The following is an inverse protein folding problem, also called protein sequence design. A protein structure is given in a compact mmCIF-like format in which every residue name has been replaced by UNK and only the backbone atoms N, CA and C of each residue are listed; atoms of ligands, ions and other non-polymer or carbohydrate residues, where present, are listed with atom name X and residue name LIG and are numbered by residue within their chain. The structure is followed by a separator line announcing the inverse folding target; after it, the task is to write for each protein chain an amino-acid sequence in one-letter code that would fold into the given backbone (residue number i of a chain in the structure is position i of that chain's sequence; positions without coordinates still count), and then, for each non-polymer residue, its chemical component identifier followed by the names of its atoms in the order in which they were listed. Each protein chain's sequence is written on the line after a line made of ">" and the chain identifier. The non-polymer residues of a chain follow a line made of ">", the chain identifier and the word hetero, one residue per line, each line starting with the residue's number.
data_IF_983947715022
#
_entry.id   IF_983947715022
#
_cell.length_a   1.000
_cell.length_b   1.000
_cell.length_c   1.000
_cell.angle_alpha   90.00
_cell.angle_beta   90.00
_cell.angle_gamma   90.00
#
_symmetry.space_group_name_H-M   'P 1'
#
loop_
_entity.id
_entity.type
_entity.pdbx_description
1 polymer ?
#
# COMPACT_ATOMS: atom_id res chain seq x y z
N UNK A 1 -25.38 -4.14 -10.29
CA UNK A 1 -24.26 -3.68 -10.62
C UNK A 1 -24.41 -2.37 -11.36
N UNK A 2 -23.71 -1.06 -11.25
CA UNK A 2 -23.51 0.00 -11.79
C UNK A 2 -23.91 1.30 -11.46
N UNK A 3 -23.72 1.51 -10.00
CA UNK A 3 -22.98 2.69 -9.31
C UNK A 3 -21.48 2.97 -9.25
N UNK A 4 -20.72 2.16 -9.36
CA UNK A 4 -18.96 2.60 -9.15
C UNK A 4 -18.49 2.19 -10.42
N UNK A 5 -18.64 1.59 -11.44
CA UNK A 5 -18.64 1.02 -12.77
C UNK A 5 -18.05 2.16 -13.72
N UNK A 6 -17.96 3.29 -13.98
CA UNK A 6 -17.78 4.35 -14.56
C UNK A 6 -16.50 5.28 -13.48
N UNK A 7 -16.60 4.77 -12.44
CA UNK A 7 -15.53 5.78 -11.36
C UNK A 7 -14.34 4.61 -11.40
N UNK A 8 -14.37 3.52 -11.27
CA UNK A 8 -13.44 2.40 -11.58
C UNK A 8 -12.65 2.79 -12.95
N UNK A 9 -13.34 2.43 -14.29
CA UNK A 9 -12.95 2.99 -15.40
C UNK A 9 -12.31 3.77 -15.22
N UNK A 10 -12.76 4.91 -15.18
CA UNK A 10 -12.19 6.32 -15.11
C UNK A 10 -10.13 6.37 -14.10
N UNK A 11 -10.74 5.69 -13.10
CA UNK A 11 -9.37 5.73 -12.14
C UNK A 11 -8.41 4.55 -12.71
N UNK A 12 -9.11 3.91 -13.29
CA UNK A 12 -7.86 2.54 -14.24
C UNK A 12 -7.42 3.37 -15.61
N UNK A 13 -8.17 4.73 -16.41
CA UNK A 13 -7.89 5.10 -17.20
C UNK A 13 -6.79 5.62 -17.01
N UNK A 14 -7.07 6.86 -15.56
CA UNK A 14 -6.07 7.77 -15.51
C UNK A 14 -5.16 7.43 -14.64
N UNK A 15 -5.01 5.84 -14.13
CA UNK A 15 -3.79 4.80 -13.53
C UNK A 15 -3.00 4.52 -14.78
N UNK A 16 -3.37 4.38 -15.79
CA UNK A 16 -2.66 3.46 -16.35
C UNK A 16 -1.78 4.88 -17.84
N UNK A 17 -2.40 6.26 -18.12
CA UNK A 17 -2.10 7.20 -18.43
C UNK A 17 -1.26 7.57 -17.77
N UNK A 18 -0.84 7.80 -16.31
CA UNK A 18 -0.37 8.39 -15.58
C UNK A 18 1.42 7.28 -15.18
N UNK A 19 1.09 6.10 -15.32
CA UNK A 19 1.86 5.11 -15.12
C UNK A 19 2.98 5.01 -16.58
N UNK A 20 1.86 5.10 -17.87
CA UNK A 20 2.94 4.82 -19.19
C UNK A 20 3.61 6.60 -19.35
N UNK A 21 2.84 7.50 -18.80
CA UNK A 21 3.86 8.86 -18.87
C UNK A 21 5.26 8.36 -18.10
N UNK A 22 5.07 8.33 -16.69
CA UNK A 22 6.19 7.97 -15.95
C UNK A 22 7.13 6.98 -16.31
N UNK A 23 6.31 5.71 -16.93
CA UNK A 23 7.63 5.00 -18.00
C UNK A 23 8.18 5.88 -19.21
N UNK A 24 7.65 6.58 -20.11
CA UNK A 24 8.16 7.15 -20.86
C UNK A 24 9.66 7.73 -20.15
N UNK A 25 8.99 8.78 -19.35
CA UNK A 25 9.97 9.33 -18.68
C UNK A 25 11.59 8.77 -18.17
N UNK A 26 11.47 7.74 -17.55
CA UNK A 26 12.06 6.33 -17.00
C UNK A 26 12.86 6.21 -18.22
N UNK A 27 12.18 6.11 -19.48
CA UNK A 27 13.20 5.45 -20.59
C UNK A 27 13.87 6.39 -21.24
N UNK A 28 13.62 7.53 -21.42
CA UNK A 28 14.18 8.73 -21.66
C UNK A 28 15.29 9.09 -20.98
N UNK A 29 15.30 9.37 -19.36
CA UNK A 29 16.06 9.75 -18.59
C UNK A 29 16.26 8.25 -17.58
N UNK A 30 17.17 7.75 -17.43
CA UNK A 30 16.94 6.13 -16.53
C UNK A 30 17.94 6.68 -15.39
N UNK A 31 17.16 6.65 -14.36
CA UNK A 31 18.18 6.76 -13.03
C UNK A 31 16.72 5.85 -12.14
N UNK A 32 17.62 5.41 -10.79
CA UNK A 32 16.78 4.81 -9.44
C UNK A 32 15.28 6.33 -9.11
N UNK A 33 15.48 7.32 -9.26
CA UNK A 33 14.76 8.26 -8.77
C UNK A 33 13.65 7.71 -10.16
N UNK A 34 13.74 7.43 -11.37
CA UNK A 34 12.41 7.41 -12.47
C UNK A 34 12.09 6.18 -12.28
N UNK A 35 13.10 5.05 -11.97
CA UNK A 35 12.61 3.83 -11.39
C UNK A 35 11.18 4.05 -10.60
N UNK A 36 12.27 4.83 -8.93
CA UNK A 36 10.93 4.55 -8.34
C UNK A 36 9.74 5.59 -8.63
N UNK A 37 9.99 6.47 -9.13
CA UNK A 37 8.38 7.25 -9.45
C UNK A 37 7.67 6.33 -10.21
N UNK A 38 7.94 5.66 -11.44
CA UNK A 38 7.42 4.29 -11.93
C UNK A 38 6.38 3.57 -11.18
N UNK A 39 7.32 3.00 -9.85
CA UNK A 39 6.72 2.26 -9.40
C UNK A 39 5.77 2.79 -8.38
N UNK A 40 6.33 4.16 -7.48
CA UNK A 40 5.19 5.09 -7.09
C UNK A 40 3.82 5.30 -7.80
N UNK A 41 4.04 5.69 -8.85
CA UNK A 41 2.81 5.64 -9.70
C UNK A 41 1.88 4.60 -10.30
N UNK A 42 2.74 3.02 -9.98
CA UNK A 42 1.57 2.16 -10.43
C UNK A 42 1.36 1.44 -9.05
N UNK A 43 1.55 1.99 -7.88
CA UNK A 43 1.20 1.46 -6.38
C UNK A 43 -0.21 2.92 -6.19
N UNK A 44 0.15 3.86 -6.35
CA UNK A 44 -1.03 5.23 -6.17
C UNK A 44 -2.34 4.70 -7.27
N UNK A 45 -1.72 4.18 -8.34
CA UNK A 45 -2.92 3.93 -9.56
C UNK A 45 -3.72 2.42 -8.92
N UNK A 46 -3.29 1.56 -8.98
CA UNK A 46 -3.28 0.39 -8.12
C UNK A 46 -4.82 0.41 -6.41
N UNK A 47 -4.00 1.67 -5.58
CA UNK A 47 -4.87 1.97 -4.50
C UNK A 47 -6.09 2.13 -5.06
N UNK A 48 -6.38 3.38 -5.82
CA UNK A 48 -6.84 4.13 -6.57
C UNK A 48 -8.17 3.61 -6.99
N UNK A 49 -8.32 2.56 -7.48
CA UNK A 49 -8.68 1.63 -8.17
C UNK A 49 -9.13 0.67 -7.10
N UNK A 50 -8.44 0.79 -6.15
CA UNK A 50 -8.83 -0.67 -5.21
C UNK A 50 -9.95 -0.10 -3.96
N UNK A 51 -9.33 1.14 -4.14
CA UNK A 51 -10.47 2.29 -3.07
C UNK A 51 -12.25 2.48 -4.02
N UNK A 52 -12.09 2.40 -5.25
CA UNK A 52 -12.89 2.97 -6.04
C UNK A 52 -13.86 1.35 -6.36
N UNK A 53 -13.48 0.60 -5.92
CA UNK A 53 -13.82 -0.95 -5.86
C UNK A 53 -14.28 -1.36 -4.26
N UNK A 54 -13.91 -0.61 -3.24
CA UNK A 54 -14.42 -0.98 -2.32
C UNK A 54 -15.97 0.14 -1.68
N UNK A 55 -16.12 1.44 -2.95
CA UNK A 55 -17.20 1.57 -2.68
C UNK A 55 -18.42 1.76 -3.01
N UNK A 56 -18.71 0.01 -3.96
CA UNK A 56 -19.95 -0.07 -3.18
C UNK A 56 -20.20 -1.33 -2.17
N UNK A 57 -19.10 -0.80 -0.85
CA UNK A 57 -19.52 -1.43 -0.16
C UNK A 57 -20.13 -0.88 0.93
N UNK A 58 -20.34 -1.14 2.06
CA UNK A 58 -21.32 -0.23 2.92
C UNK A 58 -20.43 -1.10 4.61
N UNK A 59 -20.82 -0.36 5.56
CA UNK A 59 -20.05 -0.22 6.90
C UNK A 59 -19.11 -0.81 7.39
N UNK A 60 -18.41 -1.43 8.03
CA UNK A 60 -17.25 -2.25 8.29
C UNK A 60 -16.63 -2.97 7.45
N UNK A 61 -17.18 -3.51 6.43
CA UNK A 61 -16.53 -4.40 5.42
C UNK A 61 -16.05 -3.35 4.14
N UNK A 62 -16.75 -2.02 3.94
CA UNK A 62 -16.52 -0.69 3.57
C UNK A 62 -15.08 -0.48 4.43
N UNK A 63 -14.73 -0.32 5.29
CA UNK A 63 -13.78 0.14 6.11
C UNK A 63 -12.61 -0.61 6.39
N UNK A 64 -12.75 -2.08 6.25
CA UNK A 64 -12.04 -3.25 6.36
C UNK A 64 -11.07 -3.04 4.89
N UNK A 65 -12.08 -3.32 3.51
CA UNK A 65 -11.60 -3.13 2.34
C UNK A 65 -10.76 -2.18 2.31
N UNK A 66 -10.95 -0.77 2.33
CA UNK A 66 -10.25 0.27 1.94
C UNK A 66 -8.86 0.21 3.14
N UNK A 67 -8.68 -0.21 4.44
CA UNK A 67 -7.50 -0.52 5.54
C UNK A 67 -6.74 -1.74 4.45
N UNK A 68 -7.05 -2.44 3.74
CA UNK A 68 -6.46 -3.96 3.01
C UNK A 68 -5.60 -3.20 1.87
N UNK A 69 -6.82 -2.62 0.89
CA UNK A 69 -6.44 -1.76 -0.19
C UNK A 69 -5.18 -0.86 0.34
N UNK A 70 -5.22 -0.11 1.66
CA UNK A 70 -3.65 0.64 1.80
C UNK A 70 -2.69 -0.25 2.37
N UNK A 71 -2.81 -1.16 3.04
CA UNK A 71 -1.90 -2.09 3.38
C UNK A 71 -0.98 -2.48 2.06
N UNK A 72 -1.73 -3.05 0.81
CA UNK A 72 -1.01 -3.09 0.01
C UNK A 72 -0.13 -2.00 -0.38
N UNK A 73 -0.93 -1.10 -0.67
CA UNK A 73 -0.32 0.36 -0.98
C UNK A 73 0.97 0.66 -0.51
N UNK A 74 0.91 0.97 0.87
CA UNK A 74 2.02 0.82 1.89
C UNK A 74 3.05 0.00 1.71
N UNK A 75 2.77 -0.78 1.81
CA UNK A 75 3.97 -2.27 1.14
C UNK A 75 4.85 -2.11 -0.32
N UNK A 76 3.60 -1.88 -1.34
CA UNK A 76 4.42 -1.03 -2.55
C UNK A 76 5.00 -0.05 -2.85
N UNK A 77 4.83 0.62 -1.84
CA UNK A 77 5.73 1.80 -1.40
C UNK A 77 6.79 1.70 -0.76
N UNK A 78 6.96 1.37 0.27
CA UNK A 78 8.05 0.51 1.41
C UNK A 78 9.12 -0.44 -0.15
N UNK A 79 8.65 -1.23 -0.53
CA UNK A 79 9.37 -1.66 -1.50
C UNK A 79 10.36 -1.17 -2.57
N UNK A 80 9.63 -0.07 -2.82
CA UNK A 80 9.86 1.13 -3.93
C UNK A 80 11.20 1.43 -3.12
N UNK A 81 10.78 1.96 -1.92
CA UNK A 81 11.90 3.17 -1.10
C UNK A 81 12.82 2.12 -1.37
N UNK A 82 12.91 0.57 -0.63
CA UNK A 82 14.16 -0.05 -0.56
C UNK A 82 14.86 -0.14 -1.77
N UNK A 83 13.93 -0.61 -3.20
CA UNK A 83 14.48 -1.08 -4.45
C UNK A 83 15.51 0.19 -4.89
N UNK A 84 14.82 1.95 -4.28
CA UNK A 84 15.54 3.22 -4.94
C UNK A 84 17.10 3.40 -4.03
N UNK A 85 16.52 2.91 -2.84
CA UNK A 85 18.10 2.88 -2.06
C UNK A 85 18.55 2.09 -2.54
N UNK A 86 18.25 0.76 -2.64
CA UNK A 86 19.62 -0.05 -3.11
C UNK A 86 20.18 -0.06 -4.32
N UNK A 87 19.70 0.63 -5.32
CA UNK A 87 20.13 1.48 -6.31
C UNK A 87 21.07 2.64 -6.59
N UNK A 88 20.51 3.59 -5.95
CA UNK A 88 21.24 4.47 -5.76
C UNK A 88 22.66 4.61 -5.10
N UNK A 89 22.90 3.26 -4.20
CA UNK A 89 23.95 3.32 -3.28
C UNK A 89 24.96 2.36 -4.10
N UNK A 90 26.17 2.84 -4.02
CA UNK A 90 27.00 1.49 -4.91
C UNK A 90 27.70 0.69 -3.71
N UNK A 91 27.32 -0.43 -3.43
CA UNK A 91 27.91 -1.53 -2.82
C UNK A 91 28.01 -1.36 -1.22
N UNK A 92 28.53 -0.07 -0.72
CA UNK A 92 28.53 0.24 0.58
C UNK A 92 28.13 0.43 1.67
N UNK A 93 26.62 1.22 1.45
CA UNK A 93 25.60 1.14 2.66
C UNK A 93 24.59 0.65 2.70
N UNK A 94 24.90 -0.88 3.23
CA UNK A 94 24.17 -1.92 3.67
C UNK A 94 23.24 -1.11 4.84
N UNK A 95 23.45 -0.30 5.75
CA UNK A 95 23.13 0.64 6.99
C UNK A 95 21.80 1.30 6.15
N UNK A 96 21.78 1.91 5.03
CA UNK A 96 20.80 2.33 4.41
C UNK A 96 19.48 1.47 4.05
N UNK A 97 19.82 0.09 3.21
CA UNK A 97 19.12 -0.74 3.00
C UNK A 97 18.12 -1.26 4.33
N UNK A 98 18.77 -1.54 5.35
CA UNK A 98 18.46 -2.05 6.25
C UNK A 98 17.49 -0.94 6.89
N UNK A 99 17.97 0.24 7.13
CA UNK A 99 17.46 0.94 7.78
C UNK A 99 15.51 1.54 7.00
N UNK A 100 15.71 1.27 5.96
CA UNK A 100 14.47 1.72 4.76
C UNK A 100 13.88 0.62 4.74
N UNK A 101 14.19 -1.19 4.77
CA UNK A 101 13.31 -2.45 5.07
C UNK A 101 12.78 -2.22 6.57
N UNK A 102 13.32 -1.47 6.97
CA UNK A 102 12.75 -1.56 8.94
C UNK A 102 11.69 -0.43 8.50
N UNK A 103 11.96 0.61 8.32
CA UNK A 103 11.16 1.67 8.18
C UNK A 103 9.86 0.89 7.54
N UNK A 104 10.37 0.35 6.48
CA UNK A 104 8.98 0.08 5.33
C UNK A 104 8.16 -1.37 6.21
N UNK A 105 9.00 -1.83 6.72
CA UNK A 105 8.73 -3.09 7.88
C UNK A 105 7.52 -2.96 8.60
N UNK A 106 8.14 -1.33 9.51
CA UNK A 106 7.04 -1.16 10.53
C UNK A 106 5.89 -0.20 9.96
N UNK A 107 5.99 0.70 8.83
CA UNK A 107 4.91 1.13 8.11
C UNK A 107 3.69 0.04 7.56
N UNK A 108 4.29 -0.97 7.22
CA UNK A 108 3.83 -2.09 6.53
C UNK A 108 2.96 -2.73 7.68
N UNK A 109 3.39 -3.01 8.67
CA UNK A 109 2.80 -3.58 10.01
C UNK A 109 2.03 -2.51 10.64
N UNK A 110 2.09 -2.18 10.25
CA UNK A 110 1.01 -1.06 11.48
C UNK A 110 -0.04 -0.90 10.22
N UNK A 111 0.06 -0.41 8.95
CA UNK A 111 -1.09 -0.61 8.27
C UNK A 111 -2.09 -2.33 7.78
N UNK A 112 -1.24 -3.12 8.47
CA UNK A 112 -1.96 -4.75 8.44
C UNK A 112 -2.72 -4.52 10.04
N UNK A 113 -2.05 -4.01 10.54
CA UNK A 113 -2.67 -4.13 11.98
C UNK A 113 -4.22 -3.61 11.91
N UNK A 114 -3.92 -2.16 11.35
CA UNK A 114 -5.09 -1.41 11.32
C UNK A 114 -6.23 -1.89 10.37
N UNK A 115 -5.65 -2.72 9.72
CA UNK A 115 -6.93 -3.74 8.49
C UNK A 115 -6.94 -4.50 9.77
N UNK A 116 -6.28 -5.74 10.34
CA UNK A 116 -6.98 -6.50 11.17
C UNK A 116 -7.60 -6.11 12.32
N UNK A 117 -7.60 -5.23 13.08
CA UNK A 117 -8.07 -4.30 14.20
C UNK A 117 -9.64 -4.34 13.77
N UNK A 118 -9.63 -3.29 12.46
CA UNK A 118 -11.06 -3.18 11.76
C UNK A 118 -11.85 -4.72 11.92
N UNK A 119 -11.32 -5.65 10.94
CA UNK A 119 -12.11 -6.77 11.15
C UNK A 119 -12.16 -7.43 12.63
N UNK A 120 -11.73 -7.71 13.63
CA UNK A 120 -12.25 -7.40 15.02
C UNK A 120 -13.16 -6.31 15.91
N UNK A 121 -14.03 -5.68 15.04
CA UNK A 121 -14.44 -4.43 15.39
C UNK A 121 -16.06 -5.34 15.10
N UNK A 122 -16.21 -5.91 14.41
CA UNK A 122 -17.04 -7.27 14.02
C UNK A 122 -17.95 -8.01 15.65
N UNK A 123 -16.86 -7.91 16.27
CA UNK A 123 -17.00 -8.77 17.39
C UNK A 123 -17.61 -7.83 18.74
N UNK A 124 -17.58 -8.52 19.45
CA UNK A 124 -17.72 -7.94 21.45
C UNK A 124 -17.01 -8.80 22.58
N UNK A 125 -17.32 -7.69 23.36
CA UNK A 125 -16.87 -8.22 25.09
C UNK A 125 -15.29 -9.09 24.76
N UNK A 126 -14.94 -10.05 25.40
CA UNK A 126 -13.93 -10.96 25.10
C UNK A 126 -13.13 -11.32 24.00
N UNK A 127 -13.91 -11.58 23.41
CA UNK A 127 -13.58 -12.29 22.16
C UNK A 127 -13.13 -11.33 20.65
N UNK A 128 -13.69 -9.96 21.38
CA UNK A 128 -13.45 -8.85 20.16
C UNK A 128 -11.63 -8.52 21.11
N UNK A 129 -11.14 -8.38 22.51
CA UNK A 129 -10.08 -7.94 22.78
C UNK A 129 -8.75 -9.47 22.72
N UNK A 130 -9.37 -10.75 22.53
CA UNK A 130 -8.03 -11.30 22.06
C UNK A 130 -8.13 -11.30 20.64
N UNK A 131 -9.00 -11.20 19.89
CA UNK A 131 -9.14 -10.69 18.27
C UNK A 131 -7.69 -9.57 18.51
N UNK A 132 -7.88 -8.24 18.69
CA UNK A 132 -7.23 -7.45 18.70
C UNK A 132 -5.46 -7.26 19.88
N UNK A 133 -5.38 -8.41 20.25
CA UNK A 133 -4.66 -8.63 21.35
C UNK A 133 -3.65 -9.35 20.60
N UNK A 134 -4.05 -10.63 19.47
CA UNK A 134 -3.14 -10.99 18.72
C UNK A 134 -3.19 -10.80 17.57
N UNK A 135 -3.86 -9.69 17.09
CA UNK A 135 -3.12 -8.89 15.46
C UNK A 135 -2.02 -7.97 16.47
N UNK A 136 -2.11 -7.39 17.19
CA UNK A 136 -1.01 -6.89 18.39
C UNK A 136 0.34 -7.81 18.26
N UNK A 137 0.27 -9.12 18.66
CA UNK A 137 1.42 -9.39 18.67
C UNK A 137 1.66 -10.00 17.04
N UNK A 138 0.89 -10.43 16.28
CA UNK A 138 1.34 -10.75 15.01
C UNK A 138 1.77 -9.31 14.30
N UNK A 139 1.77 -8.06 14.67
CA UNK A 139 1.88 -7.14 13.96
C UNK A 139 3.29 -6.34 14.72
N UNK A 140 3.49 -6.76 15.70
CA UNK A 140 4.41 -6.53 16.52
C UNK A 140 4.20 -4.96 17.37
N UNK A 141 3.06 -4.85 17.08
CA UNK A 141 2.40 -3.80 18.14
C UNK A 141 2.34 -3.38 19.53
N UNK A 142 3.24 -2.86 20.15
CA UNK A 142 4.02 -2.71 21.59
C UNK A 142 1.87 -1.88 22.56
#
# INVERSE_FOLDING_TARGET
>A
MKANAKDICMAEAKGTEKVAKAENEAQYKPSAKHSYKVNEVKADAAYKTAKEKCDDLAGNAKDVCVKDAKAVHVKAKADAKVTKVSNETSMAKSDKVAEARKDGTKDVNEANYKAAKERCDTLAGDVKDRCVQEAKGKYGQK
#
